data_IF_977282376922
#
_entry.id   IF_977282376922
#
_cell.length_a   1.000
_cell.length_b   1.000
_cell.length_c   1.000
_cell.angle_alpha   90.00
_cell.angle_beta   90.00
_cell.angle_gamma   90.00
#
_symmetry.space_group_name_H-M   'P 1'
#
loop_
_entity.id
_entity.type
_entity.pdbx_description
1 polymer ?
#
# COMPACT_ATOMS: atom_id res chain seq x y z
N UNK A 1 2.39 -22.76 13.61
CA UNK A 1 1.01 -22.21 14.48
C UNK A 1 0.83 -22.83 15.05
N UNK A 2 1.17 -21.82 16.38
CA UNK A 2 0.70 -22.54 17.76
C UNK A 2 -0.47 -22.42 18.76
N UNK A 3 -1.27 -22.20 17.67
CA UNK A 3 -2.79 -21.72 18.40
C UNK A 3 -4.08 -21.70 17.03
N UNK A 4 -3.46 -22.25 15.82
CA UNK A 4 -4.20 -22.61 14.79
C UNK A 4 -4.66 -21.04 14.37
N UNK A 5 -4.32 -20.02 13.93
CA UNK A 5 -4.61 -18.99 13.87
C UNK A 5 -4.95 -19.24 11.98
N UNK A 6 -5.60 -18.58 11.08
CA UNK A 6 -5.67 -18.74 9.67
C UNK A 6 -4.83 -17.62 9.12
N UNK A 7 -5.36 -16.45 9.83
CA UNK A 7 -5.10 -15.21 9.16
C UNK A 7 -4.79 -13.82 10.45
N UNK A 8 -3.94 -13.40 10.14
CA UNK A 8 -3.87 -11.99 10.74
C UNK A 8 -4.91 -10.71 10.34
N UNK A 9 -5.65 -10.19 11.07
CA UNK A 9 -6.13 -8.22 10.65
C UNK A 9 -5.20 -7.76 11.36
N UNK A 10 -4.20 -6.33 10.80
CA UNK A 10 -3.57 -5.94 11.90
C UNK A 10 -3.97 -4.25 10.99
N UNK A 11 -3.59 -3.17 11.68
CA UNK A 11 -3.09 -1.85 11.27
C UNK A 11 -1.61 -1.92 10.84
N UNK A 12 -0.85 -1.54 9.91
CA UNK A 12 0.15 -1.61 9.09
C UNK A 12 0.89 -0.63 8.98
N UNK A 13 1.52 0.31 9.83
CA UNK A 13 2.92 1.40 8.98
C UNK A 13 3.41 1.22 7.87
N UNK A 14 4.15 2.34 7.36
CA UNK A 14 5.19 2.31 6.16
C UNK A 14 6.30 0.91 6.85
N UNK A 15 6.91 1.23 8.10
CA UNK A 15 8.00 0.72 8.52
C UNK A 15 7.85 -0.55 8.98
N UNK A 16 6.42 -1.04 9.41
CA UNK A 16 5.88 -2.47 9.72
C UNK A 16 5.62 -3.02 8.80
N UNK A 17 5.28 -2.53 7.64
CA UNK A 17 4.77 -3.75 6.71
C UNK A 17 5.32 -4.39 6.26
N UNK A 18 7.00 -4.06 5.84
CA UNK A 18 8.31 -4.59 4.84
C UNK A 18 8.72 -5.98 6.08
N UNK A 19 8.32 -6.07 7.25
CA UNK A 19 8.36 -7.08 8.13
C UNK A 19 7.67 -7.89 8.48
N UNK A 20 6.24 -7.86 8.24
CA UNK A 20 5.24 -8.38 8.21
C UNK A 20 5.11 -8.87 6.98
N UNK A 21 5.21 -8.54 5.52
CA UNK A 21 5.56 -8.83 4.55
C UNK A 21 6.39 -10.52 4.53
N UNK A 22 7.66 -9.82 5.36
CA UNK A 22 8.56 -11.24 4.95
C UNK A 22 8.01 -12.36 5.81
N UNK A 23 7.46 -11.57 7.31
CA UNK A 23 6.73 -12.94 7.93
C UNK A 23 6.18 -13.84 7.49
N UNK A 24 4.59 -13.31 6.60
CA UNK A 24 3.61 -13.58 5.89
C UNK A 24 4.32 -14.20 4.91
N UNK A 25 5.24 -14.23 4.08
CA UNK A 25 5.70 -14.81 2.66
C UNK A 25 6.45 -15.97 3.35
N UNK A 26 7.29 -16.22 4.49
CA UNK A 26 8.08 -17.00 4.82
C UNK A 26 7.01 -17.67 5.69
N UNK A 27 5.86 -17.78 6.12
CA UNK A 27 5.31 -19.00 6.75
C UNK A 27 4.02 -19.37 5.92
N UNK A 28 3.55 -18.46 4.80
CA UNK A 28 2.69 -18.61 4.34
C UNK A 28 1.69 -18.34 4.77
N UNK A 29 1.52 -17.39 5.47
CA UNK A 29 0.49 -16.88 6.62
C UNK A 29 -0.13 -15.82 5.88
N UNK A 30 -1.45 -15.47 5.59
CA UNK A 30 -2.10 -14.68 5.31
C UNK A 30 -2.45 -13.55 6.25
N UNK A 31 -2.59 -11.99 5.80
CA UNK A 31 -2.62 -10.85 6.87
C UNK A 31 -3.70 -9.85 5.80
N UNK A 32 -4.93 -9.15 6.40
CA UNK A 32 -4.90 -8.32 5.97
C UNK A 32 -5.19 -6.40 6.44
N UNK A 33 -4.56 -5.94 5.81
CA UNK A 33 -4.65 -4.52 6.43
C UNK A 33 -5.31 -3.63 6.01
N UNK A 34 -5.84 -2.32 6.85
CA UNK A 34 -6.31 -1.43 6.20
C UNK A 34 -5.73 -0.25 5.65
N UNK A 35 -4.18 -0.36 6.12
CA UNK A 35 -3.08 0.61 5.93
C UNK A 35 -3.34 0.32 3.79
N UNK A 36 -2.39 1.47 3.32
CA UNK A 36 -1.55 1.60 2.52
C UNK A 36 -1.30 0.91 1.74
N UNK A 37 -1.76 0.33 0.18
CA UNK A 37 -1.09 -0.93 -0.44
C UNK A 37 0.20 -0.73 -0.75
N UNK A 38 1.17 -1.13 0.00
CA UNK A 38 2.75 -0.46 -0.12
C UNK A 38 3.21 -1.64 -1.52
N UNK A 39 2.41 -1.16 -2.73
CA UNK A 39 2.99 -1.93 -4.00
C UNK A 39 4.40 -1.49 -3.98
N UNK A 40 5.51 -2.36 -3.24
CA UNK A 40 6.90 -2.00 -4.07
C UNK A 40 7.85 -3.35 -4.58
N UNK A 41 7.79 -2.41 -5.72
CA UNK A 41 8.68 -3.50 -6.75
C UNK A 41 9.63 -4.43 -5.97
N UNK A 42 10.53 -4.19 -4.72
CA UNK A 42 11.34 -4.87 -4.00
C UNK A 42 10.74 -5.88 -3.07
N UNK A 43 9.88 -5.69 -2.71
CA UNK A 43 9.28 -6.78 -1.54
C UNK A 43 7.46 -6.73 -1.29
N UNK A 44 7.09 -7.55 -2.05
CA UNK A 44 5.69 -8.01 -2.69
C UNK A 44 5.29 -8.38 -1.61
N UNK A 45 4.07 -8.60 -0.83
CA UNK A 45 3.10 -9.23 0.57
C UNK A 45 2.62 -10.06 -0.74
N UNK A 46 3.03 -11.18 -1.13
CA UNK A 46 2.32 -12.24 -1.46
C UNK A 46 1.21 -12.89 -1.07
N UNK A 47 1.38 -13.00 0.29
CA UNK A 47 0.29 -12.93 1.03
C UNK A 47 -0.42 -11.62 1.85
N UNK A 48 -0.35 -10.53 1.32
CA UNK A 48 -0.99 -9.61 1.57
C UNK A 48 -2.24 -9.28 0.87
N UNK A 49 -3.21 -8.93 2.23
CA UNK A 49 -4.49 -8.14 1.44
C UNK A 49 -4.23 -7.00 2.20
N UNK A 50 -4.62 -6.02 0.71
CA UNK A 50 -4.67 -4.24 1.46
C UNK A 50 -6.26 -4.37 0.98
N UNK A 51 -7.10 -3.71 2.01
CA UNK A 51 -8.79 -3.15 2.14
C UNK A 51 -8.49 -1.87 1.61
N UNK A 52 -7.33 -0.70 1.47
CA UNK A 52 -7.30 0.79 0.92
C UNK A 52 -7.40 0.40 -0.46
N UNK A 53 -8.20 1.22 -1.30
CA UNK A 53 -8.65 1.54 -2.39
C UNK A 53 -6.92 2.38 -2.80
N UNK A 54 -6.44 1.66 -4.45
CA UNK A 54 -5.45 2.81 -4.73
C UNK A 54 -6.36 3.95 -5.19
N UNK A 55 -6.22 5.18 -4.75
CA UNK A 55 -6.87 6.63 -4.96
C UNK A 55 -5.88 7.10 -5.76
N UNK A 56 -4.60 7.09 -5.72
CA UNK A 56 -3.89 8.18 -7.04
C UNK A 56 -4.67 8.21 -8.38
N UNK A 57 -5.19 7.23 -8.67
CA UNK A 57 -5.99 7.24 -9.91
C UNK A 57 -6.84 8.37 -10.12
N UNK A 58 -7.88 8.29 -9.11
CA UNK A 58 -8.91 8.96 -8.70
C UNK A 58 -8.70 10.71 -8.91
N UNK A 59 -6.92 10.90 -7.68
CA UNK A 59 -6.98 12.03 -7.97
C UNK A 59 -6.12 12.91 -8.97
N UNK A 60 -5.64 12.60 -9.95
CA UNK A 60 -5.17 12.27 -11.28
C UNK A 60 -6.48 13.12 -12.48
N UNK A 61 -7.45 12.41 -12.53
CA UNK A 61 -9.14 12.56 -12.77
C UNK A 61 -9.72 13.29 -12.20
N UNK A 62 -9.79 13.98 -11.14
CA UNK A 62 -10.02 15.39 -10.33
C UNK A 62 -8.81 16.21 -10.71
N UNK A 63 -7.99 16.15 -10.83
CA UNK A 63 -7.06 17.37 -11.34
C UNK A 63 -7.20 17.60 -13.11
N UNK A 64 -7.46 16.60 -14.23
CA UNK A 64 -8.51 16.48 -15.49
C UNK A 64 -9.41 17.15 -15.41
N UNK A 65 -10.25 16.80 -14.78
CA UNK A 65 -11.32 17.26 -14.91
C UNK A 65 -11.82 18.34 -14.18
N UNK A 66 -10.94 19.05 -13.30
CA UNK A 66 -11.09 20.75 -13.39
C UNK A 66 -10.21 21.51 -13.91
N UNK A 67 -9.21 20.74 -15.13
CA UNK A 67 -7.98 21.42 -15.74
C UNK A 67 -7.14 22.08 -15.16
N UNK A 68 -6.79 21.44 -13.64
CA UNK A 68 -6.04 22.67 -13.03
C UNK A 68 -4.36 22.96 -14.37
N UNK A 69 -4.44 23.95 -14.55
CA UNK A 69 -2.74 24.45 -14.73
C UNK A 69 -1.94 24.19 -14.32
N UNK A 70 -1.70 24.43 -12.90
CA UNK A 70 -0.35 24.41 -11.84
C UNK A 70 -1.23 24.09 -10.49
N UNK A 71 -0.41 23.59 -10.03
CA UNK A 71 -0.51 22.44 -8.37
C UNK A 71 0.65 22.80 -7.71
N UNK A 72 -0.01 22.96 -6.21
CA UNK A 72 1.26 22.66 -4.92
C UNK A 72 0.36 21.39 -4.61
N UNK A 73 1.41 20.41 -4.42
CA UNK A 73 1.64 19.00 -3.82
C UNK A 73 2.37 18.73 -2.78
N UNK A 74 1.94 18.91 -1.93
CA UNK A 74 2.18 18.68 -0.38
C UNK A 74 1.99 17.16 0.04
N UNK A 75 3.06 16.47 0.16
CA UNK A 75 2.85 15.09 0.53
C UNK A 75 3.57 14.83 2.23
N UNK A 76 2.85 13.77 2.58
CA UNK A 76 3.66 12.95 3.76
C UNK A 76 4.43 11.80 3.42
N UNK A 77 5.59 11.88 4.24
CA UNK A 77 6.97 10.90 3.50
C UNK A 77 6.70 9.85 4.18
N UNK A 78 5.81 9.25 4.66
CA UNK A 78 5.19 8.23 5.56
C UNK A 78 4.58 7.39 4.29
N UNK A 79 3.31 8.32 3.54
CA UNK A 79 2.97 7.81 2.50
C UNK A 79 3.37 8.04 1.44
N UNK A 80 4.33 7.00 1.38
CA UNK A 80 5.63 6.78 -0.18
C UNK A 80 4.19 6.49 -0.98
N UNK A 81 3.99 7.36 -2.08
CA UNK A 81 3.14 7.35 -3.21
C UNK A 81 4.23 6.63 -4.02
N UNK A 82 3.95 5.22 -4.28
CA UNK A 82 4.68 4.17 -5.64
C UNK A 82 4.13 4.88 -6.95
N UNK A 83 4.51 6.18 -7.45
CA UNK A 83 4.25 7.12 -8.40
C UNK A 83 4.95 5.97 -9.74
N UNK A 84 3.64 5.33 -10.26
CA UNK A 84 3.80 4.58 -11.22
C UNK A 84 4.68 5.17 -12.51
N UNK A 85 6.18 4.83 -13.15
CA UNK A 85 6.61 5.14 -14.22
C UNK A 85 5.43 6.18 -15.56
N UNK A 86 4.55 5.65 -15.69
CA UNK A 86 3.81 5.63 -16.21
C UNK A 86 3.08 6.84 -16.41
N UNK A 87 3.30 7.86 -15.41
CA UNK A 87 2.31 9.34 -15.45
C UNK A 87 3.95 10.52 -15.12
N UNK A 88 5.21 10.04 -15.85
CA UNK A 88 5.79 10.76 -15.92
C UNK A 88 6.36 10.76 -17.30
#
# INVERSE_FOLDING_TARGET
MKNGTFSIIAPTTATSYATLASYANTFRMPFVSPAFPQITDVRPALYGISLRPRYLPAIVEVIKHYRWKSILYLYDSDDEPSIPNQYL
#
